data_IF_937145840819
#
_entry.id   IF_937145840819
#
_cell.length_a   1.000
_cell.length_b   1.000
_cell.length_c   1.000
_cell.angle_alpha   90.00
_cell.angle_beta   90.00
_cell.angle_gamma   90.00
#
_symmetry.space_group_name_H-M   'P 1'
#
loop_
_entity.id
_entity.type
_entity.pdbx_description
1 polymer ?
#
# COMPACT_ATOMS: atom_id res chain seq x y z
N UNK A 1 -0.75 -7.17 -8.54
CA UNK A 1 -0.33 -5.95 -9.05
C UNK A 1 1.58 -5.86 -8.99
N UNK A 2 1.90 -5.25 -10.05
CA UNK A 2 3.47 -5.07 -9.51
C UNK A 2 4.01 -4.38 -7.96
N UNK A 3 5.25 -4.10 -7.40
CA UNK A 3 5.69 -3.70 -6.63
C UNK A 3 5.43 -1.91 -6.77
N UNK A 4 5.83 -1.44 -7.87
CA UNK A 4 6.00 -0.48 -8.27
C UNK A 4 4.73 -0.09 -8.45
N UNK A 5 3.29 -0.77 -8.98
CA UNK A 5 2.02 -0.15 -8.85
C UNK A 5 1.74 0.25 -7.02
N UNK A 6 2.08 -0.49 -6.16
CA UNK A 6 1.71 -0.50 -5.01
C UNK A 6 2.01 1.00 -4.37
N UNK A 7 3.80 0.87 -4.92
CA UNK A 7 4.22 2.52 -4.37
C UNK A 7 3.38 3.51 -5.04
N UNK A 8 3.49 3.21 -6.27
CA UNK A 8 2.16 4.66 -6.97
C UNK A 8 0.97 4.47 -5.98
N UNK A 9 0.51 3.74 -5.48
CA UNK A 9 -0.88 3.53 -5.22
C UNK A 9 -1.03 4.42 -3.75
N UNK A 10 -0.14 4.14 -2.85
CA UNK A 10 0.48 4.64 -1.68
C UNK A 10 0.97 5.91 -1.52
N UNK A 11 1.98 6.25 -2.64
CA UNK A 11 2.08 7.85 -3.27
C UNK A 11 0.53 8.83 -3.70
N UNK A 12 -0.33 8.10 -4.07
CA UNK A 12 -1.27 8.78 -4.59
C UNK A 12 -2.18 9.25 -3.63
N UNK A 13 -2.56 8.24 -2.35
CA UNK A 13 -3.21 8.31 -1.34
C UNK A 13 -2.82 9.05 -0.38
N UNK A 14 -1.42 8.57 0.25
CA UNK A 14 -0.88 8.91 1.37
C UNK A 14 0.67 10.30 1.28
N UNK A 15 0.86 10.60 -0.32
CA UNK A 15 1.84 11.29 -0.96
C UNK A 15 3.22 10.81 -0.75
N UNK A 16 4.18 11.09 -1.17
CA UNK A 16 5.56 10.73 -1.41
C UNK A 16 6.44 10.35 -0.08
N UNK A 17 6.60 11.74 0.43
CA UNK A 17 6.92 11.60 1.68
C UNK A 17 6.41 10.56 2.33
N UNK A 18 5.65 10.70 2.77
CA UNK A 18 4.20 9.88 4.06
C UNK A 18 4.63 8.46 3.69
N UNK A 19 4.29 7.93 2.29
CA UNK A 19 4.20 6.93 2.03
C UNK A 19 5.02 5.79 2.67
N UNK A 20 6.20 6.05 2.44
CA UNK A 20 7.81 5.26 2.64
C UNK A 20 7.70 4.96 4.16
N UNK A 21 7.79 5.71 5.40
CA UNK A 21 7.40 6.28 6.23
C UNK A 21 5.92 5.01 7.00
N UNK A 22 4.79 5.75 6.51
CA UNK A 22 3.93 4.67 6.73
C UNK A 22 4.24 3.26 6.26
N UNK A 23 4.48 2.71 5.29
CA UNK A 23 4.84 1.44 4.85
C UNK A 23 6.14 0.61 6.04
N UNK A 24 6.64 1.36 6.36
CA UNK A 24 7.72 0.93 7.47
C UNK A 24 7.36 0.85 9.07
N UNK A 25 6.49 1.54 9.28
CA UNK A 25 5.84 1.70 10.18
C UNK A 25 4.69 0.80 10.57
N UNK A 26 3.43 0.88 9.58
CA UNK A 26 2.14 0.51 9.56
C UNK A 26 2.17 -1.35 9.99
N UNK A 27 2.08 -1.49 10.82
CA UNK A 27 1.64 -3.26 11.11
C UNK A 27 0.74 -4.04 10.88
N UNK A 28 0.87 -4.97 9.93
CA UNK A 28 -0.69 -5.41 9.47
C UNK A 28 -0.66 -6.52 10.12
N UNK A 29 -2.20 -6.34 10.49
CA UNK A 29 -2.36 -7.69 11.32
C UNK A 29 -2.54 -9.16 10.16
N UNK A 30 -3.00 -8.71 9.07
CA UNK A 30 -3.48 -9.77 7.86
C UNK A 30 -2.09 -9.92 7.15
N UNK A 31 -0.83 -9.13 7.62
CA UNK A 31 0.58 -9.63 7.39
C UNK A 31 1.07 -10.64 7.97
N UNK A 32 0.39 -11.04 9.04
CA UNK A 32 1.00 -11.66 10.17
C UNK A 32 2.03 -10.93 11.56
N UNK A 33 1.61 -9.60 11.38
CA UNK A 33 2.23 -8.47 12.16
C UNK A 33 3.39 -7.88 11.78
N UNK A 34 3.37 -8.10 10.48
CA UNK A 34 4.83 -7.22 10.11
C UNK A 34 4.50 -5.71 8.86
N UNK A 35 5.26 -4.80 8.92
CA UNK A 35 5.21 -3.73 8.30
C UNK A 35 4.74 -4.06 6.78
N UNK A 36 3.99 -3.01 6.07
CA UNK A 36 4.30 -3.16 4.87
C UNK A 36 5.11 -3.31 3.66
N UNK A 37 6.51 -3.03 4.34
CA UNK A 37 7.53 -2.98 3.79
C UNK A 37 8.60 -4.13 3.99
N UNK A 38 8.03 -4.81 5.22
CA UNK A 38 8.59 -6.29 5.58
C UNK A 38 8.17 -7.41 4.76
N UNK A 39 6.31 -7.03 4.74
CA UNK A 39 5.47 -7.78 4.34
C UNK A 39 5.62 -7.80 2.48
N UNK A 40 6.33 -7.01 1.58
CA UNK A 40 6.92 -6.93 0.71
C UNK A 40 8.43 -7.43 0.59
N UNK A 41 9.10 -7.59 1.30
CA UNK A 41 10.46 -7.77 1.37
C UNK A 41 10.27 -9.30 1.59
N UNK A 42 9.53 -9.52 2.10
CA UNK A 42 9.10 -11.61 2.42
C UNK A 42 8.52 -11.95 1.54
N UNK A 43 8.22 -11.34 0.52
CA UNK A 43 7.77 -11.69 -0.67
C UNK A 43 6.61 -11.85 -1.00
N UNK A 44 5.69 -11.24 0.27
CA UNK A 44 4.05 -11.69 0.22
C UNK A 44 3.31 -10.53 -1.37
N UNK A 45 2.19 -10.89 -1.53
CA UNK A 45 1.45 -10.62 -2.54
C UNK A 45 1.26 -8.94 -2.64
N UNK A 46 2.01 -7.99 -3.13
CA UNK A 46 1.67 -6.39 -3.05
C UNK A 46 0.16 -6.07 -2.92
N UNK A 47 -0.57 -6.84 -3.71
CA UNK A 47 -2.22 -6.23 -3.52
C UNK A 47 -2.92 -6.73 -2.34
N UNK A 48 -2.38 -7.90 -1.45
CA UNK A 48 -2.64 -8.32 0.02
C UNK A 48 -2.00 -7.38 0.90
N UNK A 49 -0.96 -6.78 0.37
CA UNK A 49 -0.32 -5.73 1.33
C UNK A 49 -1.01 -4.35 1.23
N UNK A 50 -1.38 -4.01 -0.26
CA UNK A 50 -2.14 -2.77 -0.33
C UNK A 50 -3.77 -2.82 0.37
N UNK A 51 -4.50 -3.83 0.26
CA UNK A 51 -5.54 -4.29 0.71
C UNK A 51 -5.23 -3.88 2.38
N UNK A 52 -4.49 -4.97 2.94
CA UNK A 52 -4.64 -4.77 4.23
C UNK A 52 -4.00 -2.94 4.72
N UNK A 53 -3.37 -2.20 4.42
CA UNK A 53 -3.53 -0.78 4.31
C UNK A 53 -4.40 -0.29 4.10
N UNK A 54 -5.05 -0.55 3.45
CA UNK A 54 -6.93 -0.03 2.96
C UNK A 54 -7.42 0.03 4.12
N UNK A 55 -7.50 -1.32 4.85
CA UNK A 55 -8.47 -1.70 5.61
C UNK A 55 -7.53 -0.88 6.97
N UNK A 56 -6.58 -0.59 7.08
CA UNK A 56 -6.52 -0.34 8.67
C UNK A 56 -6.12 0.74 8.52
N UNK A 57 -6.02 1.67 7.53
CA UNK A 57 -6.23 3.23 7.50
C UNK A 57 -7.48 3.76 7.02
N UNK A 58 -8.86 3.02 6.48
CA UNK A 58 -10.04 3.41 6.00
C UNK A 58 -10.00 3.95 5.05
N UNK A 59 -9.22 3.31 4.20
CA UNK A 59 -9.11 4.03 2.94
C UNK A 59 -10.41 3.39 1.97
N UNK A 60 -11.31 4.21 1.21
CA UNK A 60 -12.69 3.93 0.97
C UNK A 60 -12.46 3.55 -0.02
N UNK A 61 -13.07 2.55 -0.67
CA UNK A 61 -12.96 1.67 -1.88
C UNK A 61 -12.77 2.14 -3.38
N UNK A 62 -13.44 3.69 -3.34
CA UNK A 62 -12.87 4.46 -4.65
C UNK A 62 -12.11 4.70 -5.08
N UNK A 63 -10.99 4.93 -4.05
CA UNK A 63 -9.32 5.19 -4.18
C UNK A 63 -8.50 4.36 -3.75
N UNK A 64 -9.18 2.98 -3.70
CA UNK A 64 -8.24 1.93 -3.64
C UNK A 64 -7.51 1.15 -5.01
N UNK A 65 -8.09 2.24 -6.17
CA UNK A 65 -7.24 2.26 -7.74
C UNK A 65 -6.43 2.94 -8.27
N UNK A 66 -6.35 4.07 -6.95
CA UNK A 66 -5.78 5.17 -7.46
C UNK A 66 -6.36 5.96 -8.46
N UNK A 67 -5.58 7.21 -8.46
CA UNK A 67 -6.00 8.10 -9.57
C UNK A 67 -6.13 7.45 -11.15
N UNK A 68 -7.07 6.98 -11.90
CA UNK A 68 -6.89 7.02 -13.53
C UNK A 68 -6.03 8.23 -14.23
N UNK A 69 -4.95 7.96 -14.06
CA UNK A 69 -3.65 8.68 -15.06
C UNK A 69 -4.05 8.07 -16.14
N UNK A 70 -4.37 8.89 -17.35
CA UNK A 70 -4.80 8.31 -18.82
C UNK A 70 -3.52 8.45 -18.68
N UNK A 71 -2.51 7.53 -19.46
CA UNK A 71 -1.13 7.76 -19.92
C UNK A 71 -1.49 8.20 -21.11
N UNK A 72 -0.20 9.50 -20.89
CA UNK A 72 0.33 10.30 -21.50
C UNK A 72 1.20 9.59 -22.91
#
# INVERSE_FOLDING_TARGET
MRISDFWRLMDDEFGAGYSRVLAGDLVLSEAGGRSAQEALQAGLDPRLVWQAVCQMQDVPPERRLGKDTPAT
#
